data_IF_721712108825
#
_entry.id   IF_721712108825
#
_cell.length_a   1.000
_cell.length_b   1.000
_cell.length_c   1.000
_cell.angle_alpha   90.00
_cell.angle_beta   90.00
_cell.angle_gamma   90.00
#
_symmetry.space_group_name_H-M   'P 1'
#
loop_
_entity.id
_entity.type
_entity.pdbx_description
1 polymer ?
#
# COMPACT_ATOMS: atom_id res chain seq x y z
N UNK A 1 -4.36 -10.21 0.41
CA UNK A 1 -5.03 -11.06 2.21
C UNK A 1 -5.33 -9.70 3.02
N UNK A 2 -6.85 -10.48 3.08
CA UNK A 2 -7.76 -9.57 3.63
C UNK A 2 -7.90 -9.44 5.33
N UNK A 3 -7.62 -8.89 6.26
CA UNK A 3 -7.50 -8.93 7.82
C UNK A 3 -9.13 -7.99 8.28
N UNK A 4 -9.39 -8.96 9.07
CA UNK A 4 -10.50 -7.91 9.82
C UNK A 4 -10.43 -7.27 10.62
N UNK A 5 -10.98 -5.96 11.28
CA UNK A 5 -10.23 -5.04 12.10
C UNK A 5 -11.77 -5.31 12.94
N UNK A 6 -11.92 -5.58 14.36
CA UNK A 6 -13.43 -5.49 15.09
C UNK A 6 -13.12 -4.55 16.45
N UNK A 7 -13.90 -3.35 16.34
CA UNK A 7 -13.91 -2.94 17.32
C UNK A 7 -15.23 -3.08 18.24
N UNK A 8 -15.32 -3.03 19.60
CA UNK A 8 -15.99 -2.89 20.92
C UNK A 8 -15.70 -2.12 21.78
N UNK A 9 -17.10 -1.65 22.36
CA UNK A 9 -16.80 -0.47 23.30
C UNK A 9 -17.35 0.94 23.55
N UNK A 10 -17.05 1.59 24.46
CA UNK A 10 -17.69 2.32 24.81
C UNK A 10 -17.14 3.32 23.65
N UNK A 11 -17.79 4.36 22.80
CA UNK A 11 -17.92 5.08 21.79
C UNK A 11 -17.72 4.69 20.61
N UNK A 12 -17.85 3.05 20.44
CA UNK A 12 -17.73 2.58 19.08
C UNK A 12 -18.77 2.84 18.55
N UNK A 13 -19.10 3.44 17.52
CA UNK A 13 -20.80 3.59 16.95
C UNK A 13 -20.92 1.99 16.84
N UNK A 14 -22.79 1.71 16.72
CA UNK A 14 -23.11 -0.13 16.47
C UNK A 14 -23.64 0.31 15.01
N UNK A 15 -22.41 0.27 14.14
CA UNK A 15 -22.72 -0.28 12.86
C UNK A 15 -22.53 -1.58 11.99
N UNK A 16 -22.43 -2.56 12.61
CA UNK A 16 -22.43 -3.71 12.34
C UNK A 16 -21.58 -3.76 11.17
N UNK A 17 -21.01 -4.48 10.01
CA UNK A 17 -20.07 -4.76 9.28
C UNK A 17 -20.12 -3.05 8.54
N UNK A 18 -18.78 -2.53 8.15
CA UNK A 18 -18.35 -2.05 7.80
C UNK A 18 -17.41 -1.95 6.37
N UNK A 19 -18.07 -2.02 5.17
CA UNK A 19 -17.00 -2.42 3.80
C UNK A 19 -16.61 -0.90 3.39
N UNK A 20 -15.35 -0.59 3.98
CA UNK A 20 -14.33 0.41 3.66
C UNK A 20 -12.82 -0.49 4.14
N UNK A 21 -12.28 0.15 2.96
CA UNK A 21 -10.74 -0.22 2.89
C UNK A 21 -10.05 0.25 3.70
N UNK A 22 -9.61 0.01 5.02
CA UNK A 22 -8.75 -0.13 6.59
C UNK A 22 -7.24 -0.26 5.69
N UNK A 23 -6.15 0.03 6.64
CA UNK A 23 -4.79 -0.25 6.66
C UNK A 23 -4.35 -0.18 7.73
N UNK A 24 -3.06 -1.16 8.23
CA UNK A 24 -3.03 -1.63 9.36
C UNK A 24 -2.17 0.40 10.19
N UNK A 25 -1.74 0.91 9.23
CA UNK A 25 -1.60 2.58 9.92
C UNK A 25 -2.87 3.08 10.16
N UNK A 26 -3.72 2.66 9.89
CA UNK A 26 -5.52 3.48 10.42
C UNK A 26 -5.43 3.02 11.99
N UNK A 27 -4.75 1.96 12.59
CA UNK A 27 -5.13 1.40 13.85
C UNK A 27 -5.13 2.30 14.98
N UNK A 28 -3.61 2.85 14.90
CA UNK A 28 -3.43 4.46 15.45
C UNK A 28 -4.47 5.45 16.10
N UNK A 29 -4.85 5.84 14.89
CA UNK A 29 -5.89 6.82 14.28
C UNK A 29 -7.30 6.68 14.93
N UNK A 30 -7.31 5.51 14.94
CA UNK A 30 -9.03 4.70 15.10
C UNK A 30 -8.96 4.37 16.98
N UNK A 31 -7.84 4.02 17.68
CA UNK A 31 -7.84 3.91 18.88
C UNK A 31 -7.83 5.32 19.23
N UNK A 32 -6.84 6.01 19.01
CA UNK A 32 -7.13 7.60 19.59
C UNK A 32 -8.51 8.42 19.47
N UNK A 33 -9.12 7.73 18.51
CA UNK A 33 -10.35 8.72 17.89
C UNK A 33 -11.40 8.02 19.33
N UNK A 34 -11.29 6.76 19.27
CA UNK A 34 -11.87 5.86 20.68
C UNK A 34 -11.90 6.06 21.76
N UNK A 35 -10.34 6.70 22.28
CA UNK A 35 -10.01 6.92 23.81
C UNK A 35 -10.25 8.15 23.83
N UNK A 36 -9.99 8.95 22.89
CA UNK A 36 -10.30 10.72 23.42
C UNK A 36 -9.28 10.95 23.14
N UNK A 37 -8.04 10.69 22.60
CA UNK A 37 -6.84 11.24 22.41
C UNK A 37 -6.58 11.83 21.26
N UNK A 38 -5.86 12.60 21.40
CA UNK A 38 -5.37 13.67 20.00
C UNK A 38 -4.93 12.38 19.16
N UNK A 39 -4.87 13.05 17.89
CA UNK A 39 -4.35 11.82 16.65
C UNK A 39 -3.92 12.99 15.09
N UNK A 40 -3.93 14.02 16.20
CA UNK A 40 -3.20 15.30 15.01
C UNK A 40 -1.51 15.34 14.69
N UNK A 41 -0.98 14.11 15.08
CA UNK A 41 -0.04 13.76 14.92
C UNK A 41 0.79 14.11 13.59
N UNK A 42 1.55 14.66 13.05
CA UNK A 42 2.02 14.85 11.57
C UNK A 42 2.79 14.05 10.92
N UNK A 43 3.35 12.64 12.04
CA UNK A 43 3.59 11.63 11.33
C UNK A 43 2.92 10.19 11.66
N UNK A 44 1.20 10.15 11.36
CA UNK A 44 0.17 9.37 11.34
C UNK A 44 -0.41 9.61 10.55
N UNK A 45 0.39 8.84 9.29
CA UNK A 45 -0.55 8.90 7.99
C UNK A 45 -1.80 8.17 7.40
N UNK A 46 -2.48 7.46 9.30
CA UNK A 46 -3.18 6.87 8.93
C UNK A 46 -4.76 7.45 8.66
N UNK A 47 -5.82 7.01 8.24
CA UNK A 47 -7.09 7.29 8.07
C UNK A 47 -7.85 7.10 8.98
N UNK A 48 -8.94 8.01 8.96
CA UNK A 48 -10.33 6.99 10.06
C UNK A 48 -11.62 6.97 8.88
N UNK A 49 -12.16 5.65 9.22
CA UNK A 49 -12.77 5.39 8.89
C UNK A 49 -14.57 6.52 8.77
N UNK A 50 -15.19 6.49 7.55
CA UNK A 50 -16.40 7.28 7.66
C UNK A 50 -17.52 7.20 8.80
N UNK A 51 -17.54 6.37 9.35
CA UNK A 51 -18.31 5.83 10.79
C UNK A 51 -17.72 6.50 11.72
N UNK A 52 -16.71 7.14 11.67
CA UNK A 52 -15.40 7.50 12.77
C UNK A 52 -15.31 9.30 12.37
N UNK A 53 -16.08 9.50 11.16
CA UNK A 53 -15.58 10.57 11.18
C UNK A 53 -15.09 10.89 9.91
N UNK A 54 -14.14 10.01 9.51
CA UNK A 54 -13.39 10.33 8.35
C UNK A 54 -13.34 10.26 7.21
N UNK A 55 -12.56 9.72 6.24
CA UNK A 55 -13.30 9.84 4.45
C UNK A 55 -13.02 8.28 4.22
N UNK A 56 -13.68 7.94 3.36
CA UNK A 56 -13.56 6.70 2.63
C UNK A 56 -12.37 6.51 1.54
N UNK A 57 -11.34 5.91 1.95
CA UNK A 57 -10.56 5.32 1.15
C UNK A 57 -10.59 5.07 -0.24
N UNK A 58 -9.94 5.87 -0.99
CA UNK A 58 -10.40 5.06 -2.63
C UNK A 58 -9.14 3.33 -2.85
N UNK A 59 -7.79 3.61 -2.20
CA UNK A 59 -6.90 2.62 -2.12
C UNK A 59 -6.17 1.93 -1.10
N UNK A 60 -5.39 1.19 -0.67
CA UNK A 60 -4.74 0.55 0.03
C UNK A 60 -3.32 -0.02 -0.18
N UNK A 61 -2.14 0.57 0.11
CA UNK A 61 -0.74 0.03 -0.30
C UNK A 61 -0.47 -0.85 0.79
N UNK A 62 0.33 -1.53 0.38
CA UNK A 62 1.34 -2.95 1.50
C UNK A 62 2.23 -2.92 0.61
N UNK A 63 3.78 -3.11 1.44
CA UNK A 63 4.70 -3.48 1.06
C UNK A 63 5.32 -4.68 2.13
N UNK A 64 6.41 -5.85 1.46
CA UNK A 64 7.05 -6.20 1.92
C UNK A 64 8.77 -5.86 1.84
N UNK A 65 9.46 -5.46 2.83
CA UNK A 65 11.01 -5.71 2.34
C UNK A 65 11.84 -6.26 3.40
N UNK A 66 11.88 -7.69 3.33
CA UNK A 66 12.38 -8.31 3.89
C UNK A 66 13.84 -8.88 3.48
N UNK A 67 15.43 -8.56 3.95
CA UNK A 67 16.56 -9.35 3.59
C UNK A 67 16.40 -11.02 3.46
N UNK A 68 16.39 -11.27 1.91
CA UNK A 68 16.48 -12.87 1.76
C UNK A 68 15.44 -13.22 0.97
N UNK A 69 14.54 -12.12 0.84
CA UNK A 69 13.00 -12.44 0.12
C UNK A 69 13.41 -11.49 -0.95
N UNK A 70 12.10 -11.79 -2.27
CA UNK A 70 11.90 -10.90 -2.74
C UNK A 70 11.15 -9.67 -2.35
N UNK A 71 10.97 -8.09 -2.94
CA UNK A 71 10.15 -6.89 -2.66
C UNK A 71 8.89 -7.10 -3.44
N UNK A 72 8.14 -6.98 -1.99
CA UNK A 72 6.37 -7.48 -2.93
C UNK A 72 5.63 -5.59 -2.72
N UNK A 73 5.15 -5.36 -3.64
CA UNK A 73 4.21 -3.93 -3.48
C UNK A 73 2.95 -4.66 -3.67
N UNK A 74 1.68 -4.06 -3.07
CA UNK A 74 0.63 -3.74 -3.92
C UNK A 74 -0.46 -3.25 -3.81
N UNK A 75 -1.24 -2.43 -4.46
CA UNK A 75 -2.00 -1.35 -4.51
C UNK A 75 -3.14 -2.03 -4.36
N UNK A 76 -4.13 -1.90 -3.72
CA UNK A 76 -5.56 -1.89 -4.04
C UNK A 76 -6.39 -1.39 -3.64
N UNK A 77 -7.60 -1.82 -4.67
CA UNK A 77 -9.18 -1.05 -4.62
C UNK A 77 -9.85 -2.38 -4.21
N UNK A 78 -11.66 -1.85 -3.81
CA UNK A 78 -11.96 -2.64 -3.53
C UNK A 78 -12.26 -3.85 -4.76
N UNK A 79 -12.02 -3.65 -5.88
CA UNK A 79 -12.30 -4.42 -7.16
C UNK A 79 -10.96 -5.27 -7.56
N UNK A 80 -9.87 -4.27 -7.53
CA UNK A 80 -8.62 -4.59 -8.33
C UNK A 80 -7.43 -4.63 -7.66
N UNK A 81 -6.30 -4.86 -7.46
CA UNK A 81 -5.00 -5.25 -7.22
C UNK A 81 -4.19 -4.99 -8.37
N UNK A 82 -3.06 -3.98 -8.12
CA UNK A 82 -1.76 -3.83 -8.61
C UNK A 82 -0.93 -4.81 -7.98
N UNK A 83 -0.21 -5.73 -8.23
CA UNK A 83 0.85 -6.28 -7.52
C UNK A 83 2.13 -5.66 -8.45
N UNK A 84 3.49 -5.70 -7.40
CA UNK A 84 4.74 -5.68 -8.40
C UNK A 84 5.66 -6.78 -7.15
N UNK A 85 6.30 -7.48 -8.20
CA UNK A 85 7.55 -8.24 -7.54
C UNK A 85 8.70 -8.54 -8.17
N UNK A 86 9.63 -8.28 -7.02
CA UNK A 86 11.15 -8.35 -7.95
C UNK A 86 11.45 -9.74 -8.37
N UNK A 87 12.70 -9.88 -9.08
CA UNK A 87 13.01 -11.13 -9.66
C UNK A 87 13.92 -11.76 -8.33
N UNK A 88 14.98 -10.98 -7.76
CA UNK A 88 15.81 -10.52 -7.38
C UNK A 88 15.26 -10.28 -5.71
N UNK A 89 16.31 -11.20 -4.66
CA UNK A 89 15.56 -10.86 -3.10
C UNK A 89 16.33 -9.58 -2.84
N UNK A 90 15.95 -9.29 -1.73
CA UNK A 90 16.55 -8.04 -1.00
C UNK A 90 17.43 -8.32 -0.58
N UNK A 91 18.67 -7.48 -0.94
CA UNK A 91 19.90 -7.74 0.08
C UNK A 91 19.98 -7.83 1.80
N UNK A 92 20.78 -8.00 2.33
CA UNK A 92 21.11 -7.71 3.82
C UNK A 92 21.34 -6.58 4.20
N UNK A 93 21.84 -5.49 3.32
CA UNK A 93 21.82 -3.81 3.23
C UNK A 93 20.47 -3.10 3.23
N UNK A 94 19.32 -3.77 2.58
CA UNK A 94 17.88 -3.70 2.69
C UNK A 94 17.47 -2.97 0.94
N UNK A 95 18.94 -3.58 -0.10
CA UNK A 95 19.07 -2.86 -1.35
C UNK A 95 18.01 -3.73 -2.11
N UNK A 96 17.19 -3.35 -3.02
CA UNK A 96 16.27 -3.88 -3.59
C UNK A 96 16.49 -3.56 -5.25
N UNK A 97 16.89 -4.83 -5.98
CA UNK A 97 17.18 -4.73 -7.31
C UNK A 97 15.45 -4.65 -8.02
N UNK A 98 15.29 -3.59 -9.10
CA UNK A 98 13.82 -3.62 -9.64
C UNK A 98 14.12 -4.57 -11.05
N UNK A 99 15.33 -4.91 -11.55
CA UNK A 99 15.92 -5.41 -13.12
C UNK A 99 14.50 -6.56 -13.00
N UNK A 100 13.45 -6.71 -14.14
CA UNK A 100 12.76 -7.55 -14.68
C UNK A 100 11.61 -8.01 -13.19
N UNK A 101 11.42 -6.92 -12.49
CA UNK A 101 10.28 -6.81 -11.30
C UNK A 101 9.14 -6.96 -12.69
N UNK A 102 8.06 -7.96 -11.93
CA UNK A 102 7.00 -8.35 -12.64
C UNK A 102 5.84 -7.57 -12.19
N UNK A 103 5.06 -6.78 -13.29
CA UNK A 103 3.74 -5.86 -12.75
C UNK A 103 2.65 -6.38 -13.22
N UNK A 104 1.58 -6.29 -12.34
CA UNK A 104 0.30 -6.76 -13.14
C UNK A 104 -0.79 -6.44 -12.50
N UNK A 105 -2.00 -6.32 -12.91
CA UNK A 105 -3.42 -5.66 -12.72
C UNK A 105 -4.48 -7.39 -12.22
N UNK A 106 -4.74 -6.88 -11.11
CA UNK A 106 -5.90 -8.17 -11.22
C UNK A 106 -7.19 -7.55 -10.67
N UNK A 107 -8.09 -8.68 -11.09
CA UNK A 107 -9.61 -8.63 -9.91
C UNK A 107 -9.29 -8.97 -8.56
N UNK A 108 -9.73 -8.29 -7.46
CA UNK A 108 -9.27 -8.72 -6.08
C UNK A 108 -9.66 -9.95 -5.95
N UNK A 109 -10.78 -10.72 -6.34
CA UNK A 109 -11.42 -11.95 -5.99
C UNK A 109 -10.09 -12.96 -6.61
N UNK A 110 -9.10 -12.62 -7.63
CA UNK A 110 -8.34 -13.49 -8.17
C UNK A 110 -6.64 -12.79 -7.89
N UNK A 111 -6.63 -12.13 -7.18
CA UNK A 111 -5.09 -10.87 -7.31
C UNK A 111 -3.83 -12.17 -7.11
N UNK A 112 -4.11 -13.45 -6.66
CA UNK A 112 -3.12 -14.50 -6.11
C UNK A 112 -3.03 -15.36 -7.66
N UNK A 113 -3.84 -15.34 -9.09
CA UNK A 113 -3.83 -15.96 -9.77
C UNK A 113 -3.24 -14.94 -11.08
N UNK A 114 -1.99 -15.33 -11.60
CA UNK A 114 -1.22 -14.99 -12.81
C UNK A 114 -2.09 -15.10 -14.34
N UNK A 115 -3.05 -15.98 -14.27
CA UNK A 115 -3.77 -15.96 -15.44
C UNK A 115 -4.99 -15.21 -15.66
N UNK A 116 -5.29 -14.72 -14.48
CA UNK A 116 -6.53 -12.90 -14.38
C UNK A 116 -5.55 -11.83 -14.56
N UNK A 117 -4.45 -12.18 -15.02
CA UNK A 117 -3.82 -10.58 -15.59
C UNK A 117 -4.93 -9.32 -16.27
N UNK A 118 -5.04 -8.07 -15.63
CA UNK A 118 -5.77 -7.33 -16.77
C UNK A 118 -4.99 -6.43 -17.48
N UNK A 119 -5.32 -6.35 -19.29
CA UNK A 119 -4.05 -5.44 -19.65
C UNK A 119 -5.78 -4.34 -19.86
N UNK A 120 -5.57 -3.10 -19.30
CA UNK A 120 -6.45 -1.88 -19.21
C UNK A 120 -5.78 -0.75 -18.97
N UNK A 121 -5.47 0.20 -20.23
CA UNK A 121 -4.82 1.74 -20.05
C UNK A 121 -5.67 2.42 -18.83
N UNK A 122 -7.14 2.10 -18.65
CA UNK A 122 -7.70 2.87 -17.55
C UNK A 122 -7.15 2.36 -16.26
N UNK A 123 -6.47 1.16 -16.11
CA UNK A 123 -6.10 0.87 -14.43
C UNK A 123 -4.84 1.34 -14.49
N UNK A 124 -4.04 0.65 -15.68
CA UNK A 124 -2.54 1.31 -15.82
C UNK A 124 -2.72 3.01 -15.01
N UNK A 125 -3.85 3.94 -15.72
CA UNK A 125 -3.43 5.26 -15.54
C UNK A 125 -3.97 5.47 -13.82
N UNK A 126 -4.38 4.82 -13.36
CA UNK A 126 -4.97 5.00 -11.75
C UNK A 126 -3.87 3.66 -10.89
N UNK A 127 -3.22 2.86 -11.28
CA UNK A 127 -2.51 2.04 -10.21
C UNK A 127 -0.74 2.32 -10.38
N UNK A 128 -0.25 2.88 -11.46
CA UNK A 128 1.14 3.34 -11.78
C UNK A 128 1.51 4.59 -11.14
N UNK A 129 0.92 5.26 -11.16
CA UNK A 129 1.17 6.60 -10.18
C UNK A 129 1.49 6.37 -8.77
N UNK A 130 0.19 5.68 -8.36
CA UNK A 130 0.21 5.50 -7.08
C UNK A 130 1.34 4.34 -6.39
N UNK A 131 1.66 3.62 -7.46
CA UNK A 131 3.16 2.51 -6.62
C UNK A 131 4.36 3.35 -7.19
N UNK A 132 4.11 4.17 -8.02
CA UNK A 132 5.52 4.92 -8.07
C UNK A 132 5.57 5.88 -6.98
N UNK A 133 5.01 5.93 -6.77
CA UNK A 133 4.66 7.61 -5.50
C UNK A 133 5.02 7.09 -4.51
N UNK A 134 4.40 5.98 -4.07
CA UNK A 134 4.49 5.23 -2.78
C UNK A 134 6.38 4.95 -2.92
N UNK A 135 6.85 4.45 -3.69
CA UNK A 135 8.33 3.87 -4.32
C UNK A 135 9.40 5.14 -3.80
N UNK A 136 8.56 6.39 -4.41
CA UNK A 136 9.51 7.17 -4.14
C UNK A 136 9.82 7.84 -2.54
N UNK A 137 8.53 8.08 -2.20
CA UNK A 137 8.00 8.59 -0.45
C UNK A 137 9.09 7.55 0.71
N UNK A 138 8.94 5.78 -0.01
CA UNK A 138 10.09 5.69 1.00
C UNK A 138 11.57 5.48 0.20
N UNK A 139 11.51 6.01 -0.74
CA UNK A 139 12.86 6.52 -1.13
C UNK A 139 13.82 7.85 -0.51
N UNK A 140 12.67 8.50 -0.40
CA UNK A 140 13.20 9.93 -0.17
C UNK A 140 13.53 9.95 1.46
N UNK A 141 12.68 8.48 2.20
CA UNK A 141 13.32 8.22 3.30
C UNK A 141 14.64 7.94 4.08
N UNK A 142 15.59 7.72 2.71
CA UNK A 142 17.22 7.84 3.04
C UNK A 142 17.50 6.41 3.10
N UNK A 143 16.69 5.29 3.51
CA UNK A 143 17.70 4.35 4.20
C UNK A 143 17.68 3.36 3.02
N UNK A 144 16.99 3.09 1.76
CA UNK A 144 16.47 1.92 1.12
C UNK A 144 17.12 1.83 -0.59
N UNK A 145 17.34 3.34 -0.79
CA UNK A 145 17.01 3.37 -2.07
C UNK A 145 18.13 3.79 -3.52
N UNK A 146 19.37 3.83 -3.41
CA UNK A 146 20.24 4.19 -4.33
C UNK A 146 20.22 3.22 -5.52
N UNK A 147 20.10 1.85 -4.88
CA UNK A 147 19.79 0.92 -6.20
C UNK A 147 18.69 0.91 -6.83
N UNK A 148 17.53 1.20 -6.47
CA UNK A 148 16.29 1.82 -6.77
C UNK A 148 16.21 2.49 -8.00
N UNK A 149 16.97 3.83 -7.39
CA UNK A 149 17.14 5.11 -8.03
C UNK A 149 17.80 4.71 -9.71
N UNK A 150 18.66 3.99 -9.50
CA UNK A 150 19.53 3.76 -10.75
C UNK A 150 18.44 2.51 -11.39
N UNK A 151 17.84 1.15 -11.07
CA UNK A 151 17.47 0.79 -11.78
C UNK A 151 16.01 1.26 -12.52
N UNK A 152 15.50 1.94 -12.05
CA UNK A 152 14.37 2.92 -12.33
C UNK A 152 14.38 4.41 -11.87
N UNK A 153 14.84 4.72 -13.14
CA UNK A 153 15.33 6.09 -12.95
C UNK A 153 13.49 7.25 -13.29
N UNK A 154 12.87 7.02 -14.40
CA UNK A 154 11.91 7.26 -14.53
C UNK A 154 10.69 7.29 -13.88
N UNK A 155 10.76 6.25 -12.34
CA UNK A 155 9.83 6.63 -11.40
C UNK A 155 10.37 7.50 -10.20
N UNK A 156 11.59 8.41 -10.62
CA UNK A 156 12.23 9.64 -9.85
C UNK A 156 12.36 10.98 -10.08
N UNK A 157 11.98 10.86 -11.85
CA UNK A 157 11.88 12.27 -12.35
C UNK A 157 13.59 12.53 -12.79
N UNK A 158 14.31 11.60 -13.03
CA UNK A 158 15.29 11.18 -13.44
C UNK A 158 14.79 11.68 -14.80
N UNK A 159 15.41 13.13 -16.27
CA UNK A 159 15.49 12.52 -17.56
C UNK A 159 16.71 11.80 -17.68
N UNK A 160 16.71 10.96 -18.66
CA UNK A 160 18.05 10.03 -18.86
C UNK A 160 19.06 10.58 -19.74
#
# INVERSE_FOLDING_TARGET
TGGALMARGAGVPACGRVDELTSTVDIYKILGKLAGYPIDAPYLDGNLPEVLGGQRRAYTVSNSIYPGQTYKLAVRTHDHALRLETQEKVDEDGTVDFAGARVGIYPRAHELEEDYALDSAELRAFFYPRARDFVREIANNGEFWPAMRAARPEWFGGQP
#
